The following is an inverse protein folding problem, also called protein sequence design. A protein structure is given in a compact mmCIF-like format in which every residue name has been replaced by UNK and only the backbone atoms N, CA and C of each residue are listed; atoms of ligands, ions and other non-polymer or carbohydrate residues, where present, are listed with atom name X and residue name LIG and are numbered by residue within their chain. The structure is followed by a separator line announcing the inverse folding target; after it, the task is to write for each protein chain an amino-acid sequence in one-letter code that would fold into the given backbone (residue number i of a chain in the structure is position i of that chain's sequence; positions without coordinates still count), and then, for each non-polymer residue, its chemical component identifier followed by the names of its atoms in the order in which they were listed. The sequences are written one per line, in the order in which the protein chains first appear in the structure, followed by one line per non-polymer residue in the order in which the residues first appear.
data_IF_210560014923
#
_entry.id   IF_210560014923
#
_cell.length_a   1.000
_cell.length_b   1.000
_cell.length_c   1.000
_cell.angle_alpha   90.00
_cell.angle_beta   90.00
_cell.angle_gamma   90.00
#
_symmetry.space_group_name_H-M   'P 1'
#
loop_
_entity.id
_entity.type
_entity.pdbx_description
1 polymer ?
#
# COMPACT_ATOMS: atom_id res chain seq x y z
N UNK A 1 13.03 -10.88 -8.34
CA UNK A 1 12.01 -10.74 -7.32
C UNK A 1 11.26 -11.85 -7.02
N UNK A 2 12.14 -12.93 -7.26
CA UNK A 2 11.66 -14.76 -6.80
C UNK A 2 11.99 -14.81 -5.40
N UNK A 3 12.85 -13.91 -4.22
CA UNK A 3 13.68 -14.37 -3.15
C UNK A 3 12.43 -14.07 -2.13
N UNK A 4 11.39 -13.44 -2.37
CA UNK A 4 10.83 -13.09 -1.14
C UNK A 4 9.65 -13.91 -1.33
N UNK A 5 9.34 -14.77 -1.98
CA UNK A 5 8.27 -15.89 -2.03
C UNK A 5 8.25 -16.69 -0.97
N UNK A 6 9.52 -17.23 -0.59
CA UNK A 6 9.40 -18.48 0.15
C UNK A 6 8.59 -18.17 1.68
N UNK A 7 8.03 -16.34 2.05
CA UNK A 7 7.23 -16.30 3.15
C UNK A 7 6.06 -16.89 3.13
N UNK A 8 5.46 -16.81 1.69
CA UNK A 8 4.53 -17.41 1.63
C UNK A 8 4.18 -19.28 2.02
N UNK A 9 5.49 -19.88 1.93
CA UNK A 9 5.37 -21.02 2.37
C UNK A 9 5.51 -21.07 3.77
N UNK A 10 5.99 -20.15 4.10
CA UNK A 10 6.37 -20.33 5.83
C UNK A 10 5.46 -19.87 6.61
N UNK A 11 4.56 -19.07 5.73
CA UNK A 11 3.37 -18.59 6.08
C UNK A 11 2.39 -19.69 6.19
N UNK A 12 2.03 -20.64 5.06
CA UNK A 12 0.90 -21.71 4.67
C UNK A 12 1.71 -22.99 5.78
N UNK A 13 2.74 -22.81 6.47
CA UNK A 13 3.08 -23.90 7.18
C UNK A 13 2.89 -23.45 8.71
N UNK A 14 3.15 -22.56 9.25
CA UNK A 14 2.32 -21.82 10.39
C UNK A 14 0.79 -21.51 10.38
N UNK A 15 0.35 -21.45 9.34
CA UNK A 15 -1.54 -21.74 9.58
C UNK A 15 -1.52 -23.19 9.67
N UNK A 16 -0.90 -23.94 9.14
CA UNK A 16 -1.17 -25.43 9.25
C UNK A 16 -0.57 -25.91 10.85
N UNK A 17 0.16 -25.27 11.20
CA UNK A 17 0.57 -26.00 12.71
C UNK A 17 -0.27 -24.94 13.54
N UNK A 18 -0.58 -23.94 13.60
CA UNK A 18 -1.53 -23.20 14.65
C UNK A 18 -3.13 -23.38 14.53
N UNK A 19 -3.63 -23.22 13.27
CA UNK A 19 -5.05 -23.67 12.75
C UNK A 19 -5.83 -22.44 13.63
N UNK A 20 -5.25 -21.73 13.32
CA UNK A 20 -5.89 -20.50 13.54
C UNK A 20 -7.51 -20.19 12.92
N UNK A 21 -8.76 -19.61 13.93
CA UNK A 21 -10.32 -19.63 13.31
C UNK A 21 -10.22 -18.97 11.81
N UNK A 22 -9.40 -17.82 11.96
CA UNK A 22 -9.16 -17.02 11.15
C UNK A 22 -7.87 -16.63 9.98
N UNK A 23 -7.64 -16.24 8.92
CA UNK A 23 -6.42 -15.89 8.42
C UNK A 23 -6.84 -14.70 7.59
N UNK A 24 -5.68 -14.08 7.42
CA UNK A 24 -6.03 -12.37 7.01
C UNK A 24 -4.49 -12.60 5.86
N UNK A 25 -4.22 -12.36 4.78
CA UNK A 25 -3.24 -11.78 3.75
C UNK A 25 -3.41 -10.56 3.25
N UNK A 26 -2.83 -9.19 2.92
CA UNK A 26 -2.41 -8.28 2.45
C UNK A 26 -1.44 -8.14 1.58
N UNK A 27 -1.26 -8.14 0.23
CA UNK A 27 -0.39 -8.67 -0.52
C UNK A 27 -1.05 -7.26 -2.01
N UNK A 28 0.86 -7.06 -2.69
CA UNK A 28 0.43 -6.33 -4.00
C UNK A 28 -0.64 -7.26 -5.16
N UNK A 29 -1.28 -6.71 -6.19
CA UNK A 29 -1.82 -7.46 -6.96
C UNK A 29 -1.54 -8.40 -7.26
N UNK A 30 -0.25 -8.25 -8.07
CA UNK A 30 0.40 -9.45 -9.09
C UNK A 30 0.55 -10.51 -7.94
N UNK A 31 0.58 -10.78 -6.96
CA UNK A 31 0.91 -12.22 -6.27
C UNK A 31 -0.04 -13.28 -6.56
N UNK A 32 -1.11 -12.74 -6.98
CA UNK A 32 -2.10 -13.66 -7.44
C UNK A 32 -2.13 -14.49 -8.68
N UNK A 33 -0.88 -14.05 -9.24
CA UNK A 33 -1.12 -14.71 -10.98
C UNK A 33 0.55 -16.10 -10.82
N UNK A 34 1.01 -16.09 -9.68
CA UNK A 34 2.60 -16.67 -9.12
C UNK A 34 1.70 -18.34 -8.39
N UNK A 35 2.99 -19.25 -9.63
CA UNK A 35 2.34 -20.34 -8.65
C UNK A 35 2.46 -20.73 -7.37
N UNK A 36 2.97 -19.75 -6.59
CA UNK A 36 3.37 -20.28 -5.24
C UNK A 36 2.04 -19.44 -4.20
N UNK A 37 1.55 -18.65 -5.19
CA UNK A 37 0.01 -18.07 -4.53
C UNK A 37 -0.80 -18.96 -4.98
N UNK A 38 -0.90 -19.55 -5.78
CA UNK A 38 -1.94 -21.24 -6.00
C UNK A 38 -1.38 -22.15 -4.76
N UNK A 39 -0.84 -22.46 -5.00
CA UNK A 39 0.16 -23.41 -4.05
C UNK A 39 -0.18 -23.06 -2.35
N UNK A 40 -0.19 -21.54 -2.24
CA UNK A 40 -0.88 -21.35 -0.68
C UNK A 40 -2.17 -21.47 -0.63
N UNK A 41 -3.23 -21.14 -1.96
CA UNK A 41 -4.18 -21.08 -1.62
C UNK A 41 -4.89 -22.51 -1.68
N UNK A 42 -4.24 -23.52 -1.80
CA UNK A 42 -4.30 -25.38 -2.07
C UNK A 42 -4.40 -25.90 -0.73
N UNK A 43 -3.06 -25.15 -0.43
CA UNK A 43 -2.76 -25.93 0.98
C UNK A 43 -3.47 -25.16 2.39
N UNK A 44 -4.32 -24.08 2.10
CA UNK A 44 -5.00 -23.81 3.15
C UNK A 44 -6.71 -24.66 3.36
N UNK A 45 -7.00 -24.88 1.92
CA UNK A 45 -8.31 -25.35 1.34
C UNK A 45 -8.27 -27.27 1.61
N UNK A 46 -6.82 -27.80 1.77
CA UNK A 46 -6.43 -28.80 2.49
C UNK A 46 -6.49 -28.91 3.66
N UNK A 47 -6.59 -27.82 4.21
CA UNK A 47 -6.51 -27.88 6.14
C UNK A 47 -7.81 -27.49 6.39
N UNK A 48 -8.96 -27.05 5.67
CA UNK A 48 -10.10 -27.05 6.13
C UNK A 48 -10.53 -26.03 5.94
N UNK A 49 -9.97 -25.17 5.45
CA UNK A 49 -10.18 -23.35 5.34
C UNK A 49 -11.55 -23.01 4.03
N UNK A 50 -12.39 -22.54 4.15
CA UNK A 50 -12.72 -21.88 3.27
C UNK A 50 -12.39 -20.49 2.61
N UNK A 51 -11.35 -20.09 1.11
CA UNK A 51 -10.89 -19.21 0.99
C UNK A 51 -11.07 -18.19 0.02
N UNK A 52 -11.47 -16.95 0.43
CA UNK A 52 -11.67 -15.93 -0.96
C UNK A 52 -11.01 -14.79 -0.64
N UNK A 53 -10.46 -14.48 -1.94
CA UNK A 53 -9.03 -13.28 -2.48
C UNK A 53 -10.14 -12.08 -3.59
N UNK A 54 -9.78 -11.35 -3.04
CA UNK A 54 -9.62 -10.27 -4.33
C UNK A 54 -9.30 -9.00 -4.77
N UNK A 55 -8.91 -8.24 -5.74
CA UNK A 55 -8.37 -7.45 -5.69
C UNK A 55 -9.09 -6.02 -4.98
N UNK A 56 -8.86 -5.68 -3.87
CA UNK A 56 -9.31 -4.14 -3.51
C UNK A 56 -8.95 -3.19 -4.23
N UNK A 57 -10.14 -2.14 -4.34
CA UNK A 57 -9.30 -0.63 -4.24
C UNK A 57 -9.73 0.36 -2.96
N UNK A 58 -9.44 0.79 -2.61
CA UNK A 58 -8.80 1.68 -1.24
C UNK A 58 -10.09 2.74 -1.28
N UNK A 59 -10.28 3.38 -2.51
CA UNK A 59 -11.29 4.39 -2.20
C UNK A 59 -12.83 3.54 -2.81
N UNK A 60 -12.80 2.72 -2.90
CA UNK A 60 -14.25 1.72 -2.69
C UNK A 60 -14.79 1.06 -1.27
N UNK A 61 -13.83 1.50 -0.60
CA UNK A 61 -13.94 1.19 0.74
C UNK A 61 -13.80 2.42 1.96
N UNK A 62 -13.75 3.51 1.03
CA UNK A 62 -13.82 5.48 1.76
C UNK A 62 -12.23 5.72 2.09
N UNK A 63 -10.80 4.77 1.58
CA UNK A 63 -10.07 4.92 1.99
C UNK A 63 -9.30 6.31 0.79
N UNK A 64 -8.99 7.46 1.23
CA UNK A 64 -8.32 8.56 0.44
C UNK A 64 -7.17 8.48 -0.27
N UNK A 65 -7.11 7.37 -0.44
CA UNK A 65 -5.81 6.74 -1.47
C UNK A 65 -6.07 5.97 -2.76
N UNK A 66 -5.60 6.46 -3.71
CA UNK A 66 -5.91 5.49 -5.21
C UNK A 66 -4.53 4.20 -5.09
N UNK A 67 -5.07 3.15 -3.97
CA UNK A 67 -4.45 1.52 -3.59
C UNK A 67 -5.20 0.68 -3.77
N UNK A 68 -4.72 -0.26 -4.55
CA UNK A 68 -4.84 -1.76 -5.29
C UNK A 68 -4.35 -2.78 -4.32
N UNK A 69 -4.85 -3.39 -3.59
CA UNK A 69 -4.44 -4.18 -3.47
C UNK A 69 -4.87 -5.90 -3.32
N UNK A 70 -4.46 -7.12 -3.19
CA UNK A 70 -4.94 -8.37 -3.33
C UNK A 70 -5.11 -8.42 -1.74
N UNK A 71 -6.09 -8.86 -1.33
CA UNK A 71 -7.06 -8.87 0.24
C UNK A 71 -7.26 -10.57 -0.09
N UNK A 72 -6.95 -11.40 0.93
CA UNK A 72 -7.14 -13.13 1.33
C UNK A 72 -7.36 -12.83 2.08
N UNK A 73 -9.15 -13.74 2.89
CA UNK A 73 -9.41 -14.28 4.14
C UNK A 73 -10.03 -15.97 3.76
N UNK A 74 -9.40 -15.98 4.99
CA UNK A 74 -10.01 -17.30 5.00
C UNK A 74 -10.45 -18.03 6.64
N UNK A 75 -11.47 -18.93 6.40
CA UNK A 75 -12.28 -19.20 7.53
C UNK A 75 -12.07 -20.57 8.00
N UNK A 76 -11.61 -21.26 9.06
CA UNK A 76 -11.49 -22.42 9.28
C UNK A 76 -12.81 -23.15 9.81
N UNK A 77 -13.69 -24.06 8.87
CA UNK A 77 -14.66 -24.52 9.43
C UNK A 77 -15.93 -23.64 9.03
N UNK A 78 -15.94 -22.72 8.54
CA UNK A 78 -17.40 -21.56 8.25
C UNK A 78 -16.65 -20.91 7.41
N UNK A 79 -17.83 -20.32 7.04
CA UNK A 79 -17.93 -19.42 5.89
C UNK A 79 -17.30 -18.21 5.93
N UNK A 80 -16.74 -17.57 4.89
CA UNK A 80 -16.36 -16.27 4.64
C UNK A 80 -16.08 -15.68 3.36
N UNK A 81 -16.33 -14.51 3.34
CA UNK A 81 -16.99 -13.82 2.27
C UNK A 81 -16.33 -12.10 2.08
N UNK A 82 -15.88 -12.15 0.74
CA UNK A 82 -15.13 -10.35 0.50
C UNK A 82 -16.12 -9.38 0.74
N UNK A 83 -15.89 -8.22 1.88
CA UNK A 83 -16.86 -7.10 1.84
C UNK A 83 -17.01 -6.51 0.73
N UNK A 84 -17.91 -6.18 0.30
CA UNK A 84 -18.72 -5.22 -0.81
C UNK A 84 -18.21 -3.82 -1.19
N UNK A 85 -17.77 -3.35 -2.20
CA UNK A 85 -17.52 -1.93 -1.66
C UNK A 85 -18.67 -1.09 -1.15
N UNK A 86 -18.23 0.09 -0.44
CA UNK A 86 -19.17 0.51 0.37
C UNK A 86 -19.49 2.08 -0.10
N UNK A 87 -18.72 2.76 -1.39
CA UNK A 87 -18.46 3.99 -1.73
C UNK A 87 -18.39 3.84 -3.34
N UNK A 88 -19.23 4.78 -3.63
CA UNK A 88 -19.23 4.99 -5.10
C UNK A 88 -18.13 5.66 -5.50
N UNK A 89 -17.81 5.44 -7.14
CA UNK A 89 -16.56 6.42 -7.57
C UNK A 89 -17.08 8.08 -7.87
N UNK A 90 -18.30 8.32 -7.64
CA UNK A 90 -18.68 9.96 -7.30
C UNK A 90 -18.18 10.43 -5.83
N UNK A 91 -18.44 9.60 -5.11
CA UNK A 91 -18.27 10.12 -3.45
C UNK A 91 -16.69 9.86 -3.07
N UNK A 92 -15.53 9.29 -3.59
CA UNK A 92 -14.38 9.25 -3.37
C UNK A 92 -13.65 9.75 -2.99
N UNK A 93 -12.96 9.72 -1.46
CA UNK A 93 -12.65 11.16 -0.54
C UNK A 93 -10.92 11.18 -1.56
N UNK A 94 -10.84 12.71 -1.36
CA UNK A 94 -9.44 12.63 -1.72
C UNK A 94 -8.51 12.63 -0.31
N UNK A 95 -7.27 12.86 -0.73
CA UNK A 95 -6.22 13.50 0.26
C UNK A 95 -6.68 14.78 0.87
N UNK A 96 -7.16 15.76 0.42
CA UNK A 96 -7.50 16.89 0.94
C UNK A 96 -8.35 17.00 2.08
N UNK A 97 -9.78 16.61 1.12
CA UNK A 97 -10.79 15.78 2.57
C UNK A 97 -10.35 14.84 3.72
N UNK A 98 -9.36 14.47 3.55
CA UNK A 98 -9.25 14.04 5.13
C UNK A 98 -7.78 14.42 5.72
N UNK A 99 -7.22 15.67 5.61
CA UNK A 99 -5.95 16.19 6.04
C UNK A 99 -6.05 18.09 6.29
N UNK A 100 -7.11 18.55 5.42
CA UNK A 100 -6.90 19.85 5.31
C UNK A 100 -7.17 20.70 6.17
N UNK A 101 -7.95 20.38 7.71
CA UNK A 101 -8.21 20.79 8.78
C UNK A 101 -7.10 20.92 9.75
N UNK A 102 -6.05 19.87 9.46
CA UNK A 102 -4.77 19.73 10.24
C UNK A 102 -3.75 20.73 10.16
N UNK A 103 -3.26 21.17 11.03
CA UNK A 103 -2.43 22.20 11.47
C UNK A 103 -1.26 22.08 10.30
N UNK A 104 -0.21 23.05 9.73
CA UNK A 104 0.64 23.06 8.82
C UNK A 104 2.11 22.52 9.85
N UNK A 105 3.07 21.37 9.04
CA UNK A 105 4.01 21.16 9.94
C UNK A 105 5.24 21.61 9.07
N UNK A 106 6.33 22.27 9.27
CA UNK A 106 7.37 22.24 8.55
C UNK A 106 8.28 20.78 8.86
N UNK A 107 9.44 20.28 8.09
CA UNK A 107 10.07 19.31 8.51
C UNK A 107 10.49 19.29 9.90
N UNK A 108 10.65 18.07 10.72
CA UNK A 108 10.69 17.55 12.04
C UNK A 108 9.96 18.94 13.24
N UNK A 109 8.98 19.57 12.78
CA UNK A 109 7.89 19.87 13.51
C UNK A 109 6.59 19.00 13.88
N UNK A 110 6.26 19.27 15.20
CA UNK A 110 5.36 17.99 15.93
C UNK A 110 4.54 19.33 16.84
N UNK A 111 3.02 18.34 16.62
CA UNK A 111 1.82 18.82 16.79
C UNK A 111 1.76 18.88 18.21
N UNK A 112 1.40 19.33 19.40
CA UNK A 112 1.29 19.69 20.69
C UNK A 112 0.13 18.99 21.27
N UNK A 113 -0.72 18.93 20.32
CA UNK A 113 -2.27 18.28 20.89
C UNK A 113 -2.35 16.97 20.19
N UNK A 114 -1.81 16.83 18.95
CA UNK A 114 -1.58 15.04 18.31
C UNK A 114 -0.27 15.07 18.45
N UNK A 115 0.14 13.51 19.31
CA UNK A 115 1.08 13.11 19.26
C UNK A 115 1.26 11.85 17.84
N UNK A 116 0.22 11.78 17.14
CA UNK A 116 0.53 11.12 15.84
C UNK A 116 0.51 12.56 14.54
N UNK A 117 0.50 13.67 14.25
CA UNK A 117 0.47 14.44 13.89
C UNK A 117 2.44 15.11 14.11
N UNK A 118 2.99 14.72 13.53
CA UNK A 118 4.43 15.03 13.14
C UNK A 118 5.30 15.14 11.82
N UNK A 119 5.72 15.95 11.67
CA UNK A 119 6.98 16.14 10.16
C UNK A 119 8.06 15.30 10.44
N UNK A 120 8.82 14.20 9.83
CA UNK A 120 10.24 14.08 9.76
C UNK A 120 11.01 14.97 9.43
N UNK A 121 11.94 15.06 9.88
CA UNK A 121 13.27 15.86 9.59
C UNK A 121 13.57 15.48 8.06
N UNK A 122 13.94 16.18 7.04
CA UNK A 122 14.50 15.99 5.85
C UNK A 122 15.52 16.21 5.57
N UNK A 123 16.61 15.58 4.84
CA UNK A 123 17.89 16.20 4.42
C UNK A 123 17.90 17.80 3.59
N UNK A 124 19.01 17.97 4.10
CA UNK A 124 18.42 19.56 2.75
C UNK A 124 18.24 19.57 1.53
N UNK A 125 19.08 18.31 0.47
CA UNK A 125 18.26 17.79 -0.95
C UNK A 125 17.00 17.83 -0.47
N UNK A 126 16.66 16.63 0.53
CA UNK A 126 14.71 17.09 0.65
C UNK A 126 14.18 17.10 0.70
N UNK A 127 14.71 18.07 1.69
CA UNK A 127 13.74 20.01 1.75
C UNK A 127 13.69 20.76 0.92
N UNK A 128 15.08 20.96 -0.54
CA UNK A 128 14.94 21.06 -1.52
C UNK A 128 13.73 20.88 -2.57
N UNK A 129 13.69 19.51 -2.89
CA UNK A 129 12.95 18.57 -3.34
C UNK A 129 11.46 19.14 -3.41
N UNK A 130 11.18 18.92 -1.81
CA UNK A 130 9.49 18.82 -1.44
C UNK A 130 9.27 20.56 -2.08
N UNK A 131 10.13 21.21 -1.31
CA UNK A 131 9.66 23.09 -2.21
C UNK A 131 9.65 22.71 -3.59
N UNK A 132 10.32 22.02 -3.99
CA UNK A 132 10.58 22.29 -5.74
C UNK A 132 9.17 21.42 -6.28
N UNK A 133 8.55 20.78 -5.94
CA UNK A 133 7.44 19.94 -5.90
C UNK A 133 5.86 20.51 -6.18
N UNK A 134 5.44 20.27 -7.25
CA UNK A 134 4.32 20.94 -7.28
C UNK A 134 3.00 19.94 -6.98
N UNK A 135 1.43 20.29 -6.95
CA UNK A 135 0.73 19.20 -6.69
C UNK A 135 0.59 18.77 -7.99
N UNK A 136 -0.07 16.76 -7.91
CA UNK A 136 -0.12 16.61 -8.95
C UNK A 136 1.62 16.57 -9.97
N UNK A 137 2.67 17.49 -9.95
CA UNK A 137 3.61 17.26 -10.06
C UNK A 137 4.22 15.50 -10.16
N UNK A 138 5.89 15.57 -10.64
CA UNK A 138 6.15 14.65 -10.70
C UNK A 138 7.91 15.37 -10.15
N UNK A 139 9.04 13.93 -10.20
CA UNK A 139 10.59 14.86 -10.22
C UNK A 139 10.82 15.05 -11.54
N UNK A 140 10.37 15.30 -12.38
CA UNK A 140 11.02 15.74 -14.01
C UNK A 140 10.19 17.40 -13.84
N UNK A 141 9.82 17.94 -13.03
CA UNK A 141 9.14 19.29 -12.40
C UNK A 141 10.70 19.66 -11.64
N UNK A 142 11.32 19.02 -11.39
CA UNK A 142 12.38 19.44 -9.97
C UNK A 142 13.92 20.03 -11.54
N UNK A 143 14.18 20.99 -10.59
CA UNK A 143 15.53 21.29 -11.20
C UNK A 143 16.54 20.56 -11.25
N UNK A 144 17.65 20.36 -12.50
CA UNK A 144 18.22 18.92 -12.40
C UNK A 144 19.36 18.73 -11.43
N UNK A 145 19.22 19.67 -11.00
CA UNK A 145 20.32 19.51 -9.62
C UNK A 145 19.75 18.93 -8.34
N UNK A 146 18.58 18.89 -8.24
CA UNK A 146 17.80 18.14 -7.45
C UNK A 146 17.41 16.62 -8.10
N UNK A 147 17.57 16.19 -9.10
CA UNK A 147 17.13 15.02 -10.03
C UNK A 147 18.64 14.10 -9.14
N UNK A 148 17.85 12.38 -8.63
CA UNK A 148 18.47 11.33 -8.14
C UNK A 148 19.85 11.14 -9.48
N UNK A 149 20.39 10.04 -9.29
CA UNK A 149 21.00 9.99 -10.59
C UNK A 149 20.31 8.73 -11.48
N UNK A 150 19.62 8.09 -10.83
CA UNK A 150 18.43 6.88 -11.00
C UNK A 150 17.64 7.30 -11.83
N UNK A 151 16.89 8.71 -11.97
CA UNK A 151 15.98 9.23 -12.47
C UNK A 151 16.25 10.22 -14.00
N UNK A 152 17.85 10.33 -14.19
CA UNK A 152 18.43 10.71 -15.21
C UNK A 152 19.18 9.42 -15.99
N UNK A 153 19.06 8.35 -15.99
CA UNK A 153 19.20 7.53 -16.80
C UNK A 153 17.77 6.95 -17.14
N UNK A 154 18.88 6.40 -18.64
CA UNK A 154 18.08 6.51 -20.25
C UNK A 154 17.29 4.78 -19.61
N UNK A 155 17.13 4.07 -18.78
CA UNK A 155 16.82 3.02 -18.40
C UNK A 155 15.42 3.63 -18.07
N UNK A 156 14.65 4.83 -18.00
CA UNK A 156 13.74 5.02 -18.49
C UNK A 156 12.00 4.70 -17.09
N UNK A 157 12.53 3.58 -16.45
CA UNK A 157 11.64 3.06 -15.72
C UNK A 157 11.52 3.26 -14.09
N UNK A 158 12.22 4.64 -13.77
CA UNK A 158 12.11 4.96 -12.30
C UNK A 158 10.07 5.45 -12.50
N UNK A 159 10.23 5.15 -10.84
CA UNK A 159 9.07 5.85 -10.48
C UNK A 159 8.85 7.53 -10.46
N UNK A 160 7.93 7.67 -11.43
CA UNK A 160 7.58 9.64 -11.88
C UNK A 160 6.88 10.35 -10.47
N UNK A 161 5.94 9.16 -9.98
CA UNK A 161 5.70 10.13 -8.57
C UNK A 161 6.35 10.10 -7.47
N UNK A 162 7.24 10.81 -6.79
CA UNK A 162 7.58 11.46 -5.67
C UNK A 162 7.09 12.50 -5.03
N UNK A 163 6.75 13.16 -3.95
CA UNK A 163 6.26 13.91 -3.39
C UNK A 163 4.85 14.82 -3.94
N UNK A 164 4.57 14.76 -5.20
CA UNK A 164 3.63 15.08 -5.75
C UNK A 164 2.63 14.90 -5.79
N UNK A 165 2.08 13.71 -5.30
CA UNK A 165 0.73 12.98 -4.82
C UNK A 165 -0.54 13.73 -3.84
N UNK A 166 -0.13 14.91 -3.16
CA UNK A 166 -1.14 15.53 -2.53
C UNK A 166 -2.22 16.24 -2.96
#
# INVERSE_FOLDING_TARGET
HEKSWPLLNEFARLVQETMPDFVTMENVPRVQYSPIFDEFVARLKQAGYDVTYRVLFGPDYGLPQRRRRLVLLAALNDHIEMPEPTVGADRYRTVYDAIHDLPSLEAGQKDDDDSLHFARNLSPTNLKRAHASKPGGTWEDWPEELRAPCQTRDSGKSFKSFYGRM
#
